data_IF_488585615023
#
_entry.id   IF_488585615023
#
_cell.length_a   1.000
_cell.length_b   1.000
_cell.length_c   1.000
_cell.angle_alpha   90.00
_cell.angle_beta   90.00
_cell.angle_gamma   90.00
#
_symmetry.space_group_name_H-M   'P 1'
#
loop_
_entity.id
_entity.type
_entity.pdbx_description
1 polymer ?
#
# COMPACT_ATOMS: atom_id res chain seq x y z
N UNK A 1 6.14 16.60 4.33
CA UNK A 1 6.91 15.23 3.57
C UNK A 1 7.66 15.87 2.43
N UNK A 2 8.71 15.12 2.03
CA UNK A 2 8.90 15.62 1.40
C UNK A 2 8.45 15.15 -0.23
N UNK A 3 8.49 14.98 -1.02
CA UNK A 3 7.59 14.30 -2.38
C UNK A 3 8.78 13.37 -2.58
N UNK A 4 8.79 11.97 -2.83
CA UNK A 4 9.28 10.80 -3.48
C UNK A 4 10.06 11.15 -5.07
N UNK A 5 9.11 11.92 -5.72
CA UNK A 5 8.94 12.43 -6.94
C UNK A 5 10.38 13.32 -6.95
N UNK A 6 10.56 13.95 -5.91
CA UNK A 6 11.74 15.04 -5.99
C UNK A 6 12.87 14.37 -5.41
N UNK A 7 13.22 13.42 -5.19
CA UNK A 7 14.74 12.78 -4.32
C UNK A 7 15.49 12.37 -6.20
N UNK A 8 16.56 13.07 -5.36
CA UNK A 8 17.94 13.27 -6.41
C UNK A 8 18.87 12.43 -6.04
N UNK A 9 18.60 11.13 -6.36
CA UNK A 9 19.42 10.09 -5.83
C UNK A 9 20.12 9.85 -7.46
N UNK A 10 21.54 9.37 -7.85
CA UNK A 10 21.28 8.95 -8.87
C UNK A 10 21.19 7.42 -9.05
N UNK A 11 20.91 7.34 -10.31
CA UNK A 11 19.76 6.06 -10.61
C UNK A 11 18.11 5.72 -10.36
N UNK A 12 17.90 6.32 -9.39
CA UNK A 12 16.30 7.03 -9.06
C UNK A 12 15.70 6.79 -10.01
N UNK A 13 15.75 7.93 -10.91
CA UNK A 13 15.46 8.44 -12.37
C UNK A 13 14.74 7.32 -12.91
N UNK A 14 16.22 6.29 -13.43
CA UNK A 14 16.25 5.11 -14.11
C UNK A 14 15.20 3.98 -13.85
N UNK A 15 15.10 3.48 -12.59
CA UNK A 15 14.29 2.98 -11.60
C UNK A 15 12.69 3.38 -12.23
N UNK A 16 12.76 4.53 -11.97
CA UNK A 16 11.18 4.83 -12.35
C UNK A 16 10.67 4.67 -13.66
N UNK A 17 11.90 5.03 -14.03
CA UNK A 17 11.37 4.68 -15.73
C UNK A 17 11.15 2.99 -16.11
N UNK A 18 11.40 2.47 -15.68
CA UNK A 18 11.52 1.04 -15.24
C UNK A 18 10.44 0.59 -15.18
N UNK A 19 9.41 1.27 -14.14
CA UNK A 19 8.67 0.94 -13.63
C UNK A 19 6.77 1.55 -14.26
N UNK A 20 7.48 2.82 -15.02
CA UNK A 20 6.65 3.37 -15.65
C UNK A 20 6.25 2.83 -17.37
N UNK A 21 7.36 2.60 -17.42
CA UNK A 21 7.73 1.71 -19.20
C UNK A 21 7.12 0.26 -18.63
N UNK A 22 6.35 -0.43 -17.86
CA UNK A 22 5.72 -1.77 -17.32
C UNK A 22 3.95 -1.12 -17.88
N UNK A 23 3.69 -2.44 -18.86
CA UNK A 23 2.25 -2.42 -18.69
C UNK A 23 1.11 -2.37 -17.73
N UNK A 24 1.85 -3.36 -16.29
CA UNK A 24 1.18 -2.73 -14.94
C UNK A 24 2.60 -3.04 -14.29
N UNK A 25 2.70 -2.05 -13.34
CA UNK A 25 3.67 -2.72 -12.29
C UNK A 25 2.86 -2.59 -10.78
N UNK A 26 2.86 -3.47 -10.09
CA UNK A 26 2.81 -4.06 -8.62
C UNK A 26 3.94 -3.97 -7.57
N UNK A 27 3.46 -4.18 -6.22
CA UNK A 27 4.79 -3.99 -5.52
C UNK A 27 3.69 -4.37 -4.38
N UNK A 28 4.84 -4.72 -3.25
CA UNK A 28 4.64 -5.29 -1.47
C UNK A 28 4.23 -3.49 -0.97
N UNK A 29 3.49 -3.08 -0.28
CA UNK A 29 3.20 -2.55 0.56
C UNK A 29 2.85 -2.73 1.65
N UNK A 30 4.02 -2.26 2.84
CA UNK A 30 4.05 -2.78 4.14
C UNK A 30 4.12 -1.70 5.37
N UNK A 31 3.56 -0.56 5.00
CA UNK A 31 3.80 0.81 5.20
C UNK A 31 2.62 1.12 4.84
N UNK A 32 1.49 1.45 6.45
CA UNK A 32 0.61 2.36 6.57
C UNK A 32 0.52 3.73 6.04
N UNK A 33 -0.37 4.17 5.06
CA UNK A 33 -0.21 5.71 4.94
C UNK A 33 -1.16 6.44 5.59
N UNK A 34 -1.21 7.77 6.90
CA UNK A 34 -2.49 8.53 7.36
C UNK A 34 -1.38 9.38 7.89
N UNK A 35 -2.45 10.62 8.21
CA UNK A 35 -1.54 11.88 8.96
C UNK A 35 -1.52 11.46 10.41
N UNK A 36 -1.02 11.02 10.87
CA UNK A 36 -0.78 11.16 12.50
C UNK A 36 -1.32 12.15 13.42
N UNK A 37 -1.23 13.72 12.45
CA UNK A 37 -1.75 14.30 13.83
C UNK A 37 -3.63 14.33 13.92
N UNK A 38 -4.00 14.13 13.04
CA UNK A 38 -4.96 13.91 12.82
C UNK A 38 -5.92 12.80 12.59
N UNK A 39 -5.38 11.36 12.98
CA UNK A 39 -5.17 10.30 12.59
C UNK A 39 -6.20 9.73 14.77
N UNK A 40 -7.47 8.90 14.55
CA UNK A 40 -8.18 8.86 15.25
C UNK A 40 -8.74 7.60 16.09
N UNK A 41 -7.05 6.56 15.44
CA UNK A 41 -7.00 5.36 16.07
C UNK A 41 -5.37 5.40 17.23
N UNK A 42 -5.02 4.19 17.37
CA UNK A 42 -3.85 4.02 18.33
C UNK A 42 -2.86 2.79 17.44
N UNK A 43 -1.33 2.94 18.03
CA UNK A 43 -0.83 1.75 17.52
C UNK A 43 -1.49 0.51 18.42
N UNK A 44 -0.79 -0.44 17.63
CA UNK A 44 -1.66 -1.89 18.19
C UNK A 44 -0.38 -2.30 19.06
N UNK A 45 -0.28 -3.19 20.16
CA UNK A 45 0.71 -3.77 20.92
C UNK A 45 1.86 -4.45 20.69
N UNK A 46 1.53 -5.02 19.31
CA UNK A 46 2.14 -5.62 18.56
C UNK A 46 2.78 -5.26 17.04
N UNK A 47 3.71 -4.57 16.85
CA UNK A 47 4.61 -4.10 15.57
C UNK A 47 5.53 -4.87 14.79
N UNK A 48 5.70 -5.66 14.91
CA UNK A 48 7.00 -6.64 14.27
C UNK A 48 8.28 -6.26 14.44
N UNK A 49 8.71 -5.22 15.10
CA UNK A 49 9.84 -4.70 15.18
C UNK A 49 9.68 -3.26 15.10
N UNK A 50 9.01 -2.52 14.24
CA UNK A 50 8.53 -1.24 13.93
C UNK A 50 7.85 -0.57 13.52
N UNK A 51 6.73 0.58 13.65
CA UNK A 51 5.66 1.28 13.20
C UNK A 51 5.60 1.71 12.08
N UNK A 52 5.28 0.87 10.91
CA UNK A 52 5.79 1.15 9.80
C UNK A 52 4.71 2.18 9.24
N UNK A 53 5.11 3.76 9.40
CA UNK A 53 4.07 4.96 8.95
C UNK A 53 4.30 5.60 7.66
N UNK A 54 3.86 6.30 6.89
CA UNK A 54 4.21 7.10 6.11
C UNK A 54 3.32 8.43 5.93
N UNK A 55 3.93 9.58 5.40
CA UNK A 55 2.75 10.85 5.30
C UNK A 55 1.60 9.88 4.21
N UNK A 56 0.33 10.96 4.03
CA UNK A 56 -0.45 10.52 2.90
C UNK A 56 0.00 10.60 2.06
N UNK A 57 0.76 11.70 1.21
CA UNK A 57 1.37 12.53 0.07
C UNK A 57 2.09 10.91 -0.59
N UNK A 58 3.16 10.13 -0.02
CA UNK A 58 2.91 8.81 -0.41
C UNK A 58 2.01 8.07 -1.48
N UNK A 59 0.79 8.37 -1.05
CA UNK A 59 -0.31 7.47 -2.34
C UNK A 59 0.17 8.38 -3.43
N UNK A 60 -0.19 9.35 -4.00
CA UNK A 60 -0.15 10.05 -5.13
C UNK A 60 1.44 10.35 -5.78
N UNK A 61 2.82 9.81 -4.80
CA UNK A 61 3.83 9.38 -4.94
C UNK A 61 4.15 8.58 -5.81
N UNK A 62 3.56 6.91 -5.17
CA UNK A 62 4.00 5.80 -5.57
C UNK A 62 2.50 5.94 -6.96
N UNK A 63 1.74 6.41 -6.75
CA UNK A 63 1.50 6.63 -8.46
C UNK A 63 1.59 6.98 -9.49
N UNK A 64 2.62 8.75 -9.18
CA UNK A 64 3.54 9.19 -9.77
C UNK A 64 4.58 8.21 -10.47
N UNK A 65 5.04 7.34 -9.57
CA UNK A 65 6.26 6.82 -9.79
C UNK A 65 6.15 5.45 -11.18
N UNK A 66 4.62 4.61 -11.15
CA UNK A 66 4.12 4.17 -11.75
C UNK A 66 4.04 3.00 -11.15
N UNK A 67 3.17 2.58 -9.79
CA UNK A 67 2.82 1.73 -9.33
C UNK A 67 1.32 1.68 -9.47
N UNK A 68 0.77 0.91 -10.26
CA UNK A 68 -0.73 0.76 -10.47
C UNK A 68 -0.95 -0.30 -9.61
N UNK A 69 -0.69 -1.52 -8.89
CA UNK A 69 -0.92 -1.95 -7.79
C UNK A 69 -0.42 -2.85 -6.88
N UNK A 70 -1.21 -2.51 -5.53
CA UNK A 70 -0.15 -2.64 -4.11
C UNK A 70 -0.59 -4.10 -3.51
N UNK A 71 0.20 -5.18 -2.72
CA UNK A 71 -0.45 -6.01 -2.36
C UNK A 71 -0.21 -5.45 -0.51
N UNK A 72 -1.48 -5.86 -0.11
CA UNK A 72 -1.26 -5.18 1.64
C UNK A 72 -1.77 -6.41 2.49
N UNK A 73 -1.74 -7.42 1.92
CA UNK A 73 -1.45 -8.89 2.95
C UNK A 73 -0.19 -8.78 3.72
N UNK A 74 0.17 -8.61 4.45
CA UNK A 74 1.75 -8.79 5.10
C UNK A 74 1.78 -8.19 6.68
N UNK A 75 2.87 -8.59 7.17
CA UNK A 75 2.80 -8.77 8.93
C UNK A 75 2.94 -7.25 9.45
N UNK A 76 2.61 -6.27 8.56
CA UNK A 76 2.19 -4.59 9.06
C UNK A 76 1.10 -3.92 9.12
N UNK A 77 0.26 -4.78 7.81
CA UNK A 77 -1.12 -4.56 7.76
C UNK A 77 -1.99 -3.84 8.84
N UNK A 78 -1.75 -4.04 9.84
CA UNK A 78 -2.73 -3.69 11.08
C UNK A 78 -1.77 -2.96 12.31
N UNK A 79 -0.77 -2.61 12.08
CA UNK A 79 0.44 -2.01 12.79
C UNK A 79 -0.55 -0.95 13.53
N UNK A 80 -1.41 -0.45 13.08
CA UNK A 80 -2.46 0.58 13.91
C UNK A 80 -3.93 0.76 13.23
N UNK A 81 -4.42 -0.97 14.22
CA UNK A 81 -5.45 -1.48 14.08
C UNK A 81 -6.21 -1.70 13.00
N UNK A 82 -7.76 -0.69 12.92
CA UNK A 82 -8.32 -1.01 11.69
C UNK A 82 -8.26 0.13 11.07
N UNK A 83 -8.35 1.17 12.07
CA UNK A 83 -8.29 2.22 11.82
C UNK A 83 -7.03 3.05 10.76
N UNK A 84 -6.43 2.31 11.10
CA UNK A 84 -4.78 2.86 10.06
C UNK A 84 -4.46 2.03 8.99
N UNK A 85 -5.37 0.85 9.15
CA UNK A 85 -6.14 0.02 7.77
C UNK A 85 -6.54 0.70 6.83
N UNK A 86 -7.92 1.28 7.42
CA UNK A 86 -9.14 1.53 6.50
C UNK A 86 -8.81 2.87 5.81
N UNK A 87 -7.84 3.56 6.67
CA UNK A 87 -7.30 5.06 6.48
C UNK A 87 -6.68 4.84 5.11
N UNK A 88 -5.52 3.86 5.60
CA UNK A 88 -4.51 3.33 3.84
C UNK A 88 -5.29 2.82 3.08
N UNK A 89 -6.14 2.14 3.22
CA UNK A 89 -7.27 1.74 1.92
C UNK A 89 -8.14 3.06 1.42
N UNK A 90 -8.10 3.86 1.97
CA UNK A 90 -9.15 4.78 1.60
C UNK A 90 -7.99 6.05 0.93
N UNK A 91 -6.97 6.15 1.78
CA UNK A 91 -5.85 7.11 0.59
C UNK A 91 -5.32 6.44 -0.79
N UNK A 92 -5.40 4.90 -0.61
CA UNK A 92 -4.83 4.39 -2.15
C UNK A 92 -5.91 4.28 -3.14
N UNK A 93 -7.41 4.22 -2.63
CA UNK A 93 -8.40 4.36 -3.40
C UNK A 93 -8.35 5.88 -3.98
N UNK A 94 -7.89 6.54 -2.85
CA UNK A 94 -7.87 8.11 -3.59
C UNK A 94 -6.72 8.47 -4.95
N UNK A 95 -5.74 7.82 -4.50
CA UNK A 95 -4.44 7.96 -5.26
C UNK A 95 -4.64 7.24 -6.83
N UNK A 96 -5.57 6.49 -6.44
CA UNK A 96 -6.01 5.49 -7.64
C UNK A 96 -5.08 4.41 -8.08
N UNK A 97 -4.58 4.03 -7.43
CA UNK A 97 -3.68 2.37 -6.76
C UNK A 97 -4.74 1.41 -6.47
N UNK A 98 -4.80 0.22 -7.25
CA UNK A 98 -5.64 -1.01 -7.22
C UNK A 98 -4.87 -1.84 -5.89
N UNK A 99 -5.45 -2.18 -4.90
CA UNK A 99 -5.04 -2.81 -3.25
C UNK A 99 -5.38 -3.75 -2.98
N UNK A 100 -5.20 -5.31 -2.80
CA UNK A 100 -5.58 -6.45 -2.40
C UNK A 100 -4.90 -6.91 -1.18
N UNK A 101 -5.70 -7.86 -0.78
CA UNK A 101 -4.93 -8.47 0.85
C UNK A 101 -5.23 -8.01 1.72
N UNK A 102 -6.30 -6.52 2.09
CA UNK A 102 -7.02 -6.41 3.21
C UNK A 102 -8.23 -6.00 3.02
N UNK A 103 -9.17 -6.07 4.09
CA UNK A 103 -10.46 -5.85 4.21
C UNK A 103 -11.63 -5.40 4.93
N UNK A 104 -12.56 -5.05 5.23
CA UNK A 104 -13.39 -5.20 6.57
C UNK A 104 -13.92 -6.74 6.95
N UNK A 105 -13.56 -8.13 5.98
CA UNK A 105 -13.50 -8.88 6.58
C UNK A 105 -13.43 -10.34 5.18
N UNK A 106 -13.13 -11.65 6.22
CA UNK A 106 -12.26 -12.41 4.94
C UNK A 106 -12.67 -12.47 3.46
N UNK A 107 -13.58 -12.26 3.26
CA UNK A 107 -14.10 -12.02 1.97
C UNK A 107 -13.65 -11.13 1.50
N UNK A 108 -13.71 -9.81 1.22
CA UNK A 108 -12.83 -8.48 0.94
C UNK A 108 -11.33 -8.87 1.05
N UNK A 109 -11.07 -9.19 1.57
CA UNK A 109 -9.70 -9.46 2.07
C UNK A 109 -8.75 -10.38 1.42
N UNK A 110 -9.83 -11.67 1.08
CA UNK A 110 -9.22 -12.88 0.31
C UNK A 110 -9.67 -12.35 -1.41
N UNK A 111 -10.41 -11.40 -1.61
CA UNK A 111 -10.85 -11.16 -2.98
C UNK A 111 -9.86 -10.67 -3.99
N UNK A 112 -10.02 -11.27 -5.04
CA UNK A 112 -8.94 -10.67 -6.21
C UNK A 112 -9.34 -9.23 -6.53
N UNK A 113 -8.44 -8.63 -6.71
CA UNK A 113 -8.69 -7.28 -7.42
C UNK A 113 -8.38 -6.83 -8.52
N UNK A 114 -9.28 -6.36 -9.75
CA UNK A 114 -8.26 -5.99 -11.12
C UNK A 114 -8.52 -4.58 -11.53
N UNK A 115 -6.80 -5.10 -12.38
CA UNK A 115 -6.78 -3.73 -13.14
C UNK A 115 -6.85 -3.92 -14.48
N UNK A 116 -7.51 -3.01 -15.12
CA UNK A 116 -8.08 -3.19 -16.63
C UNK A 116 -7.03 -2.19 -17.55
N UNK A 117 -5.92 -3.05 -18.50
CA UNK A 117 -5.05 -2.17 -19.15
C UNK A 117 -5.40 -2.89 -20.84
N UNK A 118 -5.05 -1.80 -21.74
CA UNK A 118 -5.42 -1.83 -23.29
C UNK A 118 -4.59 -3.16 -23.59
N UNK A 119 -4.41 -3.60 -23.10
CA UNK A 119 -3.42 -4.83 -23.44
C UNK A 119 -4.24 -6.41 -22.94
N UNK A 120 -5.03 -6.01 -21.83
CA UNK A 120 -5.97 -6.90 -21.35
C UNK A 120 -6.16 -6.68 -19.39
N UNK A 121 -6.73 -8.04 -19.20
CA UNK A 121 -7.03 -7.27 -17.19
C UNK A 121 -6.07 -8.31 -16.36
N UNK A 122 -5.13 -7.13 -15.35
CA UNK A 122 -4.76 -8.37 -14.73
C UNK A 122 -5.23 -8.31 -12.90
N UNK A 123 -5.17 -9.52 -12.28
CA UNK A 123 -5.52 -9.42 -11.52
C UNK A 123 -4.58 -9.77 -10.29
N UNK A 124 -4.37 -9.28 -9.09
CA UNK A 124 -3.93 -9.21 -8.17
C UNK A 124 -4.77 -9.85 -7.03
N UNK A 125 -4.01 -10.97 -6.11
CA UNK A 125 -4.56 -11.58 -4.92
C UNK A 125 -3.23 -11.75 -4.42
N UNK A 126 -3.54 -11.18 -2.80
CA UNK A 126 -2.54 -10.83 -1.52
C UNK A 126 -2.59 -11.93 -0.58
N UNK A 127 -2.07 -12.34 -0.27
CA UNK A 127 -1.83 -13.93 1.03
C UNK A 127 -0.68 -13.53 1.74
N UNK A 128 -0.88 -13.16 2.92
CA UNK A 128 0.62 -13.57 4.15
C UNK A 128 0.32 -14.32 5.12
N UNK A 129 1.26 -15.42 5.18
CA UNK A 129 1.22 -17.04 5.88
C UNK A 129 1.93 -16.66 7.76
N UNK A 130 2.32 -15.11 7.26
CA UNK A 130 2.71 -14.61 8.81
C UNK A 130 2.11 -13.03 9.20
N UNK A 131 1.51 -13.27 10.31
CA UNK A 131 1.16 -12.14 10.59
C UNK A 131 1.07 -12.14 12.46
N UNK A 132 0.95 -11.45 13.05
CA UNK A 132 0.95 -11.01 14.44
C UNK A 132 -0.46 -11.74 15.12
N UNK A 133 -0.78 -12.01 16.13
CA UNK A 133 -1.67 -13.05 16.75
C UNK A 133 -2.87 -11.29 16.81
N UNK A 134 -2.44 -10.02 16.64
CA UNK A 134 -3.47 -9.16 16.89
C UNK A 134 -4.23 -8.53 15.76
N UNK A 135 -3.16 -9.21 14.67
CA UNK A 135 -3.57 -9.23 12.97
C UNK A 135 -4.46 -10.48 12.55
N UNK A 136 -5.56 -11.24 13.52
CA UNK A 136 -6.49 -11.75 13.10
C UNK A 136 -7.86 -11.19 12.70
#
# INVERSE_FOLDING_TARGET
SRPLTKYQHPGFGDVVEILREADVTFGNMETLIFDIRSFKGSPEAEHGGAYHISAPELGPDLKAMGFDMLSRANNHTLDWGLEGMRETSRLLDESGIVHAGAGENLAQAGAARFLETARGRVALVSFATTFAPMAR
#
